data_IF_736167131994
#
_entry.id   IF_736167131994
#
_cell.length_a   1.000
_cell.length_b   1.000
_cell.length_c   1.000
_cell.angle_alpha   90.00
_cell.angle_beta   90.00
_cell.angle_gamma   90.00
#
_symmetry.space_group_name_H-M   'P 1'
#
loop_
_entity.id
_entity.type
_entity.pdbx_description
1 polymer ?
#
# COMPACT_ATOMS: atom_id res chain seq x y z
N UNK A 1 7.63 10.73 18.84
CA UNK A 1 6.17 10.52 18.06
C UNK A 1 6.38 8.96 17.12
N UNK A 2 5.14 8.60 17.01
CA UNK A 2 5.38 7.57 15.35
C UNK A 2 4.35 7.99 14.89
N UNK A 3 4.46 8.30 13.55
CA UNK A 3 2.79 8.33 12.69
C UNK A 3 3.50 7.18 11.74
N UNK A 4 1.76 6.88 11.44
CA UNK A 4 1.55 5.83 10.80
C UNK A 4 1.05 6.40 9.12
N UNK A 5 1.66 6.02 8.23
CA UNK A 5 0.85 6.70 7.29
C UNK A 5 0.25 5.43 6.04
N UNK A 6 -0.41 5.16 5.64
CA UNK A 6 -1.27 4.44 4.60
C UNK A 6 -1.25 4.81 3.09
N UNK A 7 -0.93 4.74 2.60
CA UNK A 7 -1.14 5.11 0.93
C UNK A 7 -0.78 4.09 -0.30
N UNK A 8 -1.62 3.74 -0.66
CA UNK A 8 -1.50 2.90 -2.23
C UNK A 8 -0.73 3.50 -3.62
N UNK A 9 -0.61 4.73 -3.46
CA UNK A 9 0.17 5.60 -4.42
C UNK A 9 1.57 6.15 -3.54
N UNK A 10 2.60 4.92 -3.68
CA UNK A 10 3.78 4.67 -3.50
C UNK A 10 4.82 4.19 -4.37
N UNK A 11 6.43 4.91 -4.73
CA UNK A 11 7.20 4.23 -5.83
C UNK A 11 7.52 3.21 -5.17
N UNK A 12 7.05 2.20 -6.73
CA UNK A 12 8.11 0.61 -6.43
C UNK A 12 8.58 0.09 -7.75
N UNK A 13 9.34 -0.92 -7.82
CA UNK A 13 9.86 -1.18 -8.84
C UNK A 13 9.41 -1.07 -10.31
N UNK A 14 7.99 -1.31 -10.46
CA UNK A 14 7.08 -1.29 -11.45
C UNK A 14 7.26 0.47 -12.00
N UNK A 15 6.44 1.26 -10.94
CA UNK A 15 6.04 2.48 -11.05
C UNK A 15 6.83 3.53 -10.24
N UNK A 16 8.36 3.51 -10.26
CA UNK A 16 9.30 4.74 -9.65
C UNK A 16 8.55 6.05 -9.21
N UNK A 17 8.49 6.68 -10.57
CA UNK A 17 7.61 8.34 -10.20
C UNK A 17 6.37 7.85 -9.46
N UNK A 18 5.40 6.94 -9.87
CA UNK A 18 4.09 7.17 -8.59
C UNK A 18 4.30 7.01 -7.36
N UNK A 19 3.65 8.57 -6.94
CA UNK A 19 3.62 8.48 -5.56
C UNK A 19 4.79 9.18 -5.11
N UNK A 20 5.31 9.74 -5.76
CA UNK A 20 6.91 10.27 -5.91
C UNK A 20 6.72 11.33 -3.92
N UNK A 21 5.66 11.98 -4.84
CA UNK A 21 5.40 12.99 -3.64
C UNK A 21 5.24 12.46 -1.99
N UNK A 22 4.64 11.19 -2.42
CA UNK A 22 3.90 10.65 -0.96
C UNK A 22 5.62 10.62 -0.35
N UNK A 23 6.40 9.68 -1.25
CA UNK A 23 7.96 9.36 -0.55
C UNK A 23 8.82 10.75 -0.20
N UNK A 24 8.30 11.74 -0.58
CA UNK A 24 9.25 12.93 -0.61
C UNK A 24 8.56 13.25 0.79
N UNK A 25 7.31 12.94 0.94
CA UNK A 25 6.56 13.88 2.09
C UNK A 25 6.93 12.79 3.91
N UNK A 26 6.99 11.45 3.61
CA UNK A 26 7.12 10.56 4.78
C UNK A 26 8.67 10.76 4.77
N UNK A 27 9.66 11.16 4.03
CA UNK A 27 10.81 11.16 4.15
C UNK A 27 11.30 12.51 4.86
N UNK A 28 10.53 13.57 4.18
CA UNK A 28 10.70 15.17 5.23
C UNK A 28 10.10 15.05 6.21
N UNK A 29 9.13 14.14 6.63
CA UNK A 29 8.43 13.92 7.94
C UNK A 29 9.15 13.42 9.04
N UNK A 30 10.31 12.06 8.60
CA UNK A 30 10.84 11.31 8.85
C UNK A 30 12.26 11.95 9.53
N UNK A 31 12.82 13.71 9.32
CA UNK A 31 13.16 14.27 10.32
C UNK A 31 13.29 14.47 11.39
N UNK A 32 11.94 14.72 11.51
CA UNK A 32 11.36 15.54 12.97
C UNK A 32 10.47 13.60 14.03
N UNK A 33 10.69 12.73 13.26
CA UNK A 33 9.67 11.60 14.18
C UNK A 33 10.06 10.56 13.48
N UNK A 34 9.65 9.43 14.24
CA UNK A 34 9.65 8.09 13.56
C UNK A 34 7.83 8.09 12.50
N UNK A 35 8.38 7.34 11.11
CA UNK A 35 7.29 7.01 10.63
C UNK A 35 7.20 5.69 9.52
N UNK A 36 6.03 5.34 9.77
CA UNK A 36 5.96 4.26 9.35
C UNK A 36 4.66 4.02 8.20
N UNK A 37 5.37 3.90 7.23
CA UNK A 37 4.13 4.21 5.85
C UNK A 37 3.96 2.48 5.43
N UNK A 38 2.50 1.77 5.54
CA UNK A 38 1.90 1.03 5.25
C UNK A 38 1.81 0.88 3.42
N UNK A 39 2.07 0.41 2.61
CA UNK A 39 1.69 0.61 1.27
C UNK A 39 1.26 -0.77 0.25
N UNK A 40 0.18 -0.49 0.35
CA UNK A 40 -1.02 -1.55 -0.30
C UNK A 40 -0.81 -2.13 -1.91
N UNK A 41 0.04 -3.43 -2.35
CA UNK A 41 0.06 -3.42 -3.41
C UNK A 41 -0.84 -4.30 -4.10
N UNK A 42 -1.72 -4.17 -5.27
CA UNK A 42 -2.75 -4.81 -5.72
C UNK A 42 -2.57 -5.93 -6.60
N UNK A 43 -2.35 -7.07 -5.88
CA UNK A 43 -2.02 -8.13 -6.89
C UNK A 43 -2.77 -8.26 -8.05
N UNK A 44 -3.96 -7.50 -8.67
CA UNK A 44 -4.89 -7.00 -9.45
C UNK A 44 -4.01 -6.78 -10.58
N UNK A 45 -3.18 -7.26 -12.01
CA UNK A 45 -2.87 -6.44 -12.49
C UNK A 45 -3.33 -5.22 -13.29
N UNK A 46 -2.85 -4.15 -13.68
CA UNK A 46 -3.81 -3.07 -13.87
C UNK A 46 -3.39 -2.77 -15.90
N UNK A 47 -4.79 -2.37 -16.46
CA UNK A 47 -5.33 -2.48 -17.50
C UNK A 47 -4.05 -2.66 -19.02
N UNK A 48 -3.02 -1.89 -18.78
CA UNK A 48 -2.18 -1.82 -18.89
C UNK A 48 -1.34 -3.04 -19.25
N UNK A 49 -0.97 -4.13 -18.59
CA UNK A 49 -0.72 -5.16 -18.51
C UNK A 49 -1.10 -6.20 -19.48
N UNK A 50 -2.20 -6.31 -19.66
CA UNK A 50 -3.23 -6.63 -20.68
C UNK A 50 -2.75 -6.71 -22.07
N UNK A 51 -2.86 -7.81 -22.72
CA UNK A 51 -2.19 -8.13 -24.28
C UNK A 51 -3.20 -8.64 -24.83
N UNK A 52 -3.27 -8.65 -26.32
CA UNK A 52 -4.38 -9.40 -27.01
C UNK A 52 -3.40 -10.80 -27.47
N UNK A 53 -1.97 -10.88 -27.23
CA UNK A 53 -0.89 -11.91 -27.90
C UNK A 53 -0.92 -12.45 -26.45
N UNK A 54 -1.26 -14.02 -26.33
CA UNK A 54 -1.00 -14.45 -25.02
C UNK A 54 -0.04 -14.71 -24.67
N UNK A 55 1.15 -15.42 -25.20
CA UNK A 55 2.78 -15.17 -25.21
C UNK A 55 2.96 -14.00 -24.46
N UNK A 56 2.71 -12.46 -24.76
CA UNK A 56 3.00 -11.65 -24.01
C UNK A 56 2.27 -11.27 -22.93
N UNK A 57 0.75 -11.15 -22.67
CA UNK A 57 0.16 -11.50 -21.58
C UNK A 57 0.69 -12.17 -20.77
N UNK A 58 1.42 -13.41 -21.00
CA UNK A 58 1.95 -14.60 -19.82
C UNK A 58 3.30 -13.85 -19.70
N UNK A 59 4.01 -12.90 -20.58
CA UNK A 59 5.54 -12.38 -20.07
C UNK A 59 5.05 -11.15 -19.41
N UNK A 60 3.98 -10.24 -19.42
CA UNK A 60 3.71 -9.44 -18.72
C UNK A 60 2.77 -9.60 -17.28
N UNK A 61 2.36 -10.29 -16.92
CA UNK A 61 1.82 -11.27 -16.07
C UNK A 61 2.71 -11.54 -14.89
N UNK A 62 3.65 -12.53 -15.54
CA UNK A 62 4.81 -13.01 -14.72
C UNK A 62 5.97 -12.05 -14.14
N UNK A 63 5.86 -10.80 -14.78
CA UNK A 63 6.49 -9.50 -14.53
C UNK A 63 6.03 -8.72 -13.24
N UNK A 64 5.04 -8.68 -13.71
CA UNK A 64 3.46 -7.87 -12.62
C UNK A 64 3.90 -8.65 -11.66
N UNK A 65 3.62 -9.81 -11.42
CA UNK A 65 3.60 -10.68 -9.78
C UNK A 65 5.21 -10.39 -9.44
N UNK A 66 6.17 -11.21 -10.21
CA UNK A 66 7.64 -10.80 -10.15
C UNK A 66 7.81 -9.70 -9.28
N UNK A 67 7.37 -8.49 -9.20
CA UNK A 67 7.79 -7.14 -9.27
C UNK A 67 6.79 -6.99 -7.89
N UNK A 68 5.73 -7.54 -7.78
CA UNK A 68 4.81 -7.44 -6.41
C UNK A 68 5.92 -8.24 -5.56
N UNK A 69 6.26 -9.50 -6.10
CA UNK A 69 7.12 -10.40 -5.10
C UNK A 69 8.50 -9.53 -4.32
N UNK A 70 9.16 -8.66 -5.79
CA UNK A 70 10.59 -7.99 -5.52
C UNK A 70 10.31 -7.13 -4.46
N UNK A 71 8.92 -6.35 -4.33
CA UNK A 71 8.74 -5.23 -3.63
C UNK A 71 9.32 -5.61 -2.23
N UNK A 72 10.27 -5.11 -1.34
CA UNK A 72 10.74 -5.05 -0.20
C UNK A 72 10.30 -4.13 0.69
N UNK A 73 9.94 -4.25 1.49
CA UNK A 73 9.92 -3.58 2.84
C UNK A 73 11.74 -2.55 3.04
N UNK A 74 11.57 -1.57 3.30
CA UNK A 74 12.88 -1.32 3.62
C UNK A 74 12.55 -0.05 5.01
N UNK A 75 13.90 0.40 5.02
CA UNK A 75 14.19 1.40 6.20
C UNK A 75 15.08 2.60 5.83
N UNK A 76 14.91 3.67 5.90
CA UNK A 76 16.11 5.06 5.57
C UNK A 76 15.83 5.67 6.97
N UNK A 77 16.28 6.19 7.79
CA UNK A 77 16.71 6.42 9.36
C UNK A 77 15.52 6.48 9.86
N UNK A 78 14.36 7.02 9.94
CA UNK A 78 13.57 6.60 11.18
C UNK A 78 12.51 6.70 9.81
N UNK A 79 12.39 6.69 9.08
CA UNK A 79 11.12 5.92 7.77
C UNK A 79 11.24 4.68 7.90
N UNK A 80 10.06 3.55 8.03
CA UNK A 80 10.06 2.39 7.89
C UNK A 80 9.11 2.30 6.55
N UNK A 81 8.97 1.95 5.29
CA UNK A 81 8.30 1.66 4.31
C UNK A 81 7.70 -0.04 4.32
N UNK A 82 6.61 -0.48 4.59
CA UNK A 82 6.26 -1.96 4.54
C UNK A 82 5.59 -2.22 3.27
N UNK A 83 5.56 -2.72 2.57
CA UNK A 83 5.03 -2.95 1.25
C UNK A 83 4.26 -4.61 1.55
N UNK A 84 2.56 -4.26 1.25
CA UNK A 84 2.09 -5.83 1.30
C UNK A 84 1.56 -6.05 0.20
N UNK A 85 1.18 -7.49 -0.26
CA UNK A 85 0.30 -7.38 -0.77
C UNK A 85 -1.26 -7.34 -0.80
N UNK A 86 -2.19 -7.21 -1.19
CA UNK A 86 -3.58 -7.57 -1.41
C UNK A 86 -4.04 -7.62 -2.58
N UNK A 87 -5.79 -8.29 -2.10
CA UNK A 87 -6.65 -8.59 -3.84
C UNK A 87 -7.73 -7.24 -3.26
N UNK A 88 -8.10 -6.34 -4.23
CA UNK A 88 -9.16 -6.12 -4.42
C UNK A 88 -10.48 -6.34 -5.32
N UNK A 89 -11.75 -6.22 -5.14
CA UNK A 89 -12.44 -6.49 -6.12
C UNK A 89 -12.69 -5.50 -6.84
N UNK A 90 -13.45 -5.29 -8.63
CA UNK A 90 -13.27 -4.35 -9.12
C UNK A 90 -14.31 -3.13 -8.83
N UNK A 91 -14.05 -1.89 -8.88
CA UNK A 91 -15.17 -1.19 -8.73
C UNK A 91 -15.42 -0.31 -10.49
N UNK A 92 -16.56 0.54 -9.97
CA UNK A 92 -17.18 0.66 -8.90
C UNK A 92 -18.19 -0.50 -8.33
N UNK A 93 -18.29 -1.51 -9.21
CA UNK A 93 -19.50 -2.65 -8.98
C UNK A 93 -19.36 -3.27 -7.81
N UNK A 94 -18.72 -4.05 -7.16
CA UNK A 94 -18.24 -4.35 -5.84
C UNK A 94 -17.49 -3.28 -4.52
N UNK A 95 -18.11 -2.26 -4.57
CA UNK A 95 -17.53 -0.93 -3.51
C UNK A 95 -17.78 -1.52 -2.19
N UNK A 96 -18.88 -1.88 -2.14
CA UNK A 96 -19.12 -2.01 -0.73
C UNK A 96 -18.45 -3.79 -0.54
N UNK A 97 -18.69 -4.57 -1.00
CA UNK A 97 -17.98 -5.53 -0.70
C UNK A 97 -16.11 -5.89 -0.20
N UNK A 98 -15.84 -5.19 -1.26
CA UNK A 98 -14.17 -4.80 -1.41
C UNK A 98 -14.27 -4.06 0.07
N UNK A 99 -14.82 -2.53 0.30
CA UNK A 99 -14.46 -2.35 1.52
C UNK A 99 -14.27 -2.92 2.55
N UNK A 100 -15.49 -3.86 2.85
CA UNK A 100 -15.85 -4.46 4.02
C UNK A 100 -14.28 -6.19 3.37
N UNK A 101 -14.20 -6.49 2.93
CA UNK A 101 -13.31 -7.12 2.42
C UNK A 101 -11.91 -6.80 3.07
N UNK A 102 -11.24 -5.47 2.30
CA UNK A 102 -10.45 -4.95 3.15
C UNK A 102 -10.23 -4.45 4.35
N UNK A 103 -11.23 -3.87 5.16
CA UNK A 103 -11.70 -3.77 6.15
C UNK A 103 -11.50 -4.94 7.55
N UNK A 104 -11.21 -6.22 6.95
CA UNK A 104 -11.79 -7.26 7.42
C UNK A 104 -10.25 -7.74 7.05
N UNK A 105 -9.77 -7.98 6.47
CA UNK A 105 -8.38 -8.66 6.02
C UNK A 105 -7.18 -7.84 6.15
N UNK A 106 -6.94 -6.39 5.67
CA UNK A 106 -6.09 -5.77 5.68
C UNK A 106 -6.04 -4.85 7.22
N UNK A 107 -7.45 -4.85 8.23
CA UNK A 107 -7.24 -4.41 9.66
C UNK A 107 -6.42 -5.48 10.24
N UNK A 108 -6.83 -6.59 9.97
CA UNK A 108 -5.72 -8.16 11.15
C UNK A 108 -4.69 -7.68 10.45
N UNK A 109 -3.84 -7.68 9.35
CA UNK A 109 -2.65 -7.69 9.17
C UNK A 109 -1.95 -6.39 9.01
N UNK A 110 -2.15 -5.38 9.25
CA UNK A 110 -2.06 -4.23 9.58
C UNK A 110 -1.83 -3.88 11.15
N UNK A 111 -2.47 -4.33 11.78
CA UNK A 111 -2.64 -4.63 13.47
C UNK A 111 -1.00 -5.29 13.63
N UNK A 112 -1.10 -6.74 12.98
CA UNK A 112 0.07 -7.40 13.21
C UNK A 112 1.37 -6.55 12.75
N UNK A 113 1.48 -6.13 11.91
CA UNK A 113 2.40 -5.34 11.23
C UNK A 113 2.72 -4.13 12.23
N UNK A 114 1.95 -3.13 12.63
CA UNK A 114 2.01 -2.42 13.52
C UNK A 114 2.33 -2.71 15.43
N UNK A 115 2.58 -4.34 15.66
CA UNK A 115 2.65 -4.70 17.14
C UNK A 115 3.48 -3.81 17.14
N UNK A 116 2.97 -3.52 18.73
CA UNK A 116 4.42 -2.87 19.23
C UNK A 116 5.06 -1.40 18.69
N UNK A 117 3.90 -1.01 17.95
CA UNK A 117 4.55 0.38 17.80
C UNK A 117 2.83 1.18 18.63
N UNK A 118 3.43 2.19 19.12
CA UNK A 118 2.41 2.92 19.66
C UNK A 118 2.35 4.81 18.83
N UNK A 119 1.31 4.21 17.72
CA UNK A 119 1.50 5.53 16.75
C UNK A 119 0.53 6.84 18.01
N UNK A 120 1.38 7.89 17.30
CA UNK A 120 0.49 9.24 17.82
C UNK A 120 -0.64 9.68 16.77
N UNK A 121 -0.13 9.93 15.50
CA UNK A 121 -0.98 10.12 14.25
C UNK A 121 -1.08 9.04 13.52
N UNK A 122 -2.25 8.40 13.02
CA UNK A 122 -2.25 7.91 11.66
C UNK A 122 -3.49 8.48 11.12
N UNK A 123 -3.30 8.81 9.59
CA UNK A 123 -3.51 9.30 8.81
C UNK A 123 -3.31 8.02 6.86
N UNK A 124 -4.19 8.40 5.86
CA UNK A 124 -4.10 7.92 4.94
C UNK A 124 -4.10 8.92 3.89
N UNK A 125 -3.31 8.79 2.26
CA UNK A 125 -3.19 9.30 1.30
C UNK A 125 -4.24 8.46 0.57
N UNK A 126 -5.18 8.68 -0.06
CA UNK A 126 -6.54 8.28 -0.81
C UNK A 126 -7.38 7.81 0.17
N UNK A 127 -8.77 8.39 0.17
CA UNK A 127 -9.60 8.41 0.97
C UNK A 127 -10.37 7.26 1.05
N UNK A 128 -10.53 6.23 0.03
CA UNK A 128 -11.47 5.02 -0.12
C UNK A 128 -10.71 3.96 -0.46
N UNK A 129 -10.11 2.57 -0.35
CA UNK A 129 -11.08 1.89 1.37
C UNK A 129 -10.06 2.96 2.68
N UNK A 130 -9.37 3.50 2.41
CA UNK A 130 -8.00 3.63 3.93
C UNK A 130 -8.26 4.36 4.86
N UNK A 131 -9.00 5.51 4.22
CA UNK A 131 -9.77 6.55 5.25
C UNK A 131 -10.87 5.27 6.52
N UNK A 132 -11.42 4.58 6.41
CA UNK A 132 -11.90 3.96 6.96
C UNK A 132 -10.94 2.50 7.89
N UNK A 133 -10.31 2.06 7.28
CA UNK A 133 -9.13 1.65 7.71
C UNK A 133 -8.23 2.65 8.88
N UNK A 134 -7.59 3.76 8.48
CA UNK A 134 -6.95 4.69 9.07
C UNK A 134 -8.31 4.95 10.55
N UNK A 135 -9.16 5.27 10.69
CA UNK A 135 -9.75 5.50 11.32
C UNK A 135 -9.96 4.47 12.54
N UNK A 136 -10.35 3.08 12.13
CA UNK A 136 -10.60 1.53 13.11
C UNK A 136 -8.99 1.81 13.43
N UNK A 137 -7.99 1.88 12.53
CA UNK A 137 -6.24 1.51 13.44
C UNK A 137 -6.16 2.87 14.63
N UNK A 138 -7.08 4.02 14.44
CA UNK A 138 -6.72 4.91 15.57
C UNK A 138 -7.43 4.61 16.73
N UNK A 139 -8.92 3.64 16.45
CA UNK A 139 -10.02 3.76 18.14
C UNK A 139 -8.86 2.37 18.25
#
# INVERSE_FOLDING_TARGET
MTVIEISECFPNKLKPVTGEFIYNHVKALSELCEVITLVPVRYIPPKEILSYNPAKLISNLTKWFSSINDTKTFTEGDLKVIYFGYVSLPRPYFEKADNDFINFFFYKKALKLLEGSKPGVIYCNWIRPWAELSKKLAD
#
